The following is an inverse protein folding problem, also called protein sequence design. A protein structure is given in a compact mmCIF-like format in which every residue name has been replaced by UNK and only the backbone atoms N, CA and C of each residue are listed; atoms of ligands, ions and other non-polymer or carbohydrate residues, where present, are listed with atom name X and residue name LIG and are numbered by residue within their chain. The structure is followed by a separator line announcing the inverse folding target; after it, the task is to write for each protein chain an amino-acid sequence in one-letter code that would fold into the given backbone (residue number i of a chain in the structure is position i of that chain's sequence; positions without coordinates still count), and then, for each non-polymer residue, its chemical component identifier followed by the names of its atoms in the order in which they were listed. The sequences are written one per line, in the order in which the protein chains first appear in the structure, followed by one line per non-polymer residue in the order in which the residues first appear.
data_IF_638876238615
#
_entry.id   IF_638876238615
#
_cell.length_a   1.000
_cell.length_b   1.000
_cell.length_c   1.000
_cell.angle_alpha   90.00
_cell.angle_beta   90.00
_cell.angle_gamma   90.00
#
_symmetry.space_group_name_H-M   'P 1'
#
loop_
_entity.id
_entity.type
_entity.pdbx_description
1 polymer ?
#
# COMPACT_ATOMS: atom_id res chain seq x y z
N UNK A 1 -35.74 -6.55 30.77
CA UNK A 1 -34.10 -6.95 31.00
C UNK A 1 -34.08 -5.80 29.85
N UNK A 2 -32.98 -4.73 30.14
CA UNK A 2 -32.74 -4.09 29.08
C UNK A 2 -31.60 -4.81 27.96
N UNK A 3 -32.19 -4.62 27.03
CA UNK A 3 -31.09 -4.95 25.80
C UNK A 3 -30.21 -3.59 24.87
N UNK A 4 -29.14 -3.13 25.93
CA UNK A 4 -28.25 -2.56 25.38
C UNK A 4 -28.03 -2.50 24.26
N UNK A 5 -28.42 -1.33 23.22
CA UNK A 5 -28.20 -1.40 22.12
C UNK A 5 -26.40 -0.50 21.85
N UNK A 6 -25.85 -1.16 22.04
CA UNK A 6 -24.63 -1.06 22.09
C UNK A 6 -24.23 -0.92 20.63
N UNK A 7 -23.40 0.00 19.68
CA UNK A 7 -23.22 -0.14 18.29
C UNK A 7 -22.05 -1.37 18.17
N UNK A 8 -22.53 -1.94 17.02
CA UNK A 8 -21.86 -3.32 16.85
C UNK A 8 -20.91 -2.82 15.96
N UNK A 9 -19.40 -2.92 16.11
CA UNK A 9 -18.02 -2.70 15.59
C UNK A 9 -18.28 -3.78 14.05
N UNK A 10 -17.90 -3.09 12.97
CA UNK A 10 -18.64 -3.81 11.49
C UNK A 10 -17.33 -4.91 11.38
N UNK A 11 -17.87 -6.27 11.00
CA UNK A 11 -17.18 -7.27 11.08
C UNK A 11 -15.81 -7.07 9.84
N UNK A 12 -16.44 -6.11 9.12
CA UNK A 12 -15.09 -5.53 7.82
C UNK A 12 -13.87 -4.79 8.49
N UNK A 13 -13.67 -4.53 9.76
CA UNK A 13 -12.70 -3.70 10.23
C UNK A 13 -11.86 -4.11 10.80
N UNK A 14 -12.45 -5.75 11.30
CA UNK A 14 -11.05 -6.61 12.03
C UNK A 14 -10.57 -7.72 10.77
N UNK A 15 -11.33 -8.34 9.68
CA UNK A 15 -11.11 -9.00 8.82
C UNK A 15 -11.05 -8.50 7.33
N UNK A 16 -11.00 -7.39 7.01
CA UNK A 16 -10.74 -6.95 5.72
C UNK A 16 -9.59 -6.65 5.48
N UNK A 17 -8.71 -6.72 4.28
CA UNK A 17 -7.35 -6.06 3.96
C UNK A 17 -7.06 -4.91 4.30
N UNK A 18 -5.93 -4.37 5.28
CA UNK A 18 -5.90 -3.51 5.49
C UNK A 18 -5.20 -2.46 4.49
N UNK A 19 -5.14 -1.21 4.41
CA UNK A 19 -5.25 -0.20 4.20
C UNK A 19 -3.42 -0.43 3.72
N UNK A 20 -2.82 -0.43 4.36
CA UNK A 20 -1.42 -0.74 4.65
C UNK A 20 -0.99 -2.06 5.68
N UNK A 21 0.14 -2.87 5.22
CA UNK A 21 0.58 -3.56 5.96
C UNK A 21 2.68 -4.30 5.45
N UNK A 22 3.18 -4.39 6.08
CA UNK A 22 4.39 -4.71 6.34
C UNK A 22 5.80 -3.98 5.96
N UNK A 23 5.31 -2.88 6.74
CA UNK A 23 6.20 -2.17 6.32
C UNK A 23 7.76 -2.45 6.81
N UNK A 24 8.67 -2.21 6.06
CA UNK A 24 9.99 -2.65 6.02
C UNK A 24 11.04 -0.91 5.38
N UNK A 25 11.87 -1.14 6.34
CA UNK A 25 12.71 0.06 6.60
C UNK A 25 14.12 -0.31 6.09
N UNK A 26 14.39 0.69 4.62
CA UNK A 26 16.13 0.26 4.46
C UNK A 26 17.14 0.75 5.31
N UNK A 27 18.54 -0.33 5.35
CA UNK A 27 19.68 -0.40 6.24
C UNK A 27 20.09 1.29 6.72
N UNK A 28 19.62 2.05 5.63
CA UNK A 28 20.76 3.51 5.74
C UNK A 28 19.00 4.64 5.82
N UNK A 29 18.03 4.22 6.11
CA UNK A 29 16.75 5.03 6.37
C UNK A 29 16.17 5.12 5.46
N UNK A 30 16.21 5.78 4.00
CA UNK A 30 15.71 6.24 3.25
C UNK A 30 14.93 5.69 2.42
N UNK A 31 14.34 4.66 2.48
CA UNK A 31 13.49 4.26 1.27
C UNK A 31 12.12 3.35 2.73
N UNK A 32 11.26 3.04 2.39
CA UNK A 32 10.18 2.58 2.87
C UNK A 32 9.67 1.66 1.81
N UNK A 33 9.28 0.42 2.71
CA UNK A 33 8.34 -0.65 1.52
C UNK A 33 7.63 -1.39 2.12
N UNK A 34 6.04 -1.17 1.53
CA UNK A 34 5.35 -1.79 2.62
C UNK A 34 4.08 -2.31 1.35
N UNK A 35 3.13 -2.73 1.57
CA UNK A 35 1.89 -3.35 0.94
C UNK A 35 0.85 -2.71 0.88
N UNK A 36 0.18 -2.03 0.12
CA UNK A 36 -1.07 -1.67 0.25
C UNK A 36 -1.92 -2.01 -1.51
N UNK A 37 -3.35 -1.48 -1.25
CA UNK A 37 -4.57 -2.21 -2.41
C UNK A 37 -3.76 -1.24 -3.75
N UNK A 38 -4.69 -2.13 -4.87
CA UNK A 38 -5.18 -1.06 -6.42
C UNK A 38 -6.45 -1.76 -6.52
N UNK A 39 -7.48 -1.21 -6.59
CA UNK A 39 -8.48 -2.12 -6.99
C UNK A 39 -8.83 -2.94 -6.21
N UNK A 40 -8.49 -3.26 -4.97
CA UNK A 40 -8.39 -4.40 -3.90
C UNK A 40 -7.81 -5.71 -4.37
N UNK A 41 -6.72 -5.35 -4.97
CA UNK A 41 -5.30 -6.39 -5.12
C UNK A 41 -4.25 -5.72 -4.30
N UNK A 42 -3.94 -6.68 -3.32
CA UNK A 42 -2.22 -6.13 -2.93
C UNK A 42 -1.44 -5.93 -3.51
N UNK A 43 -0.66 -5.19 -3.90
CA UNK A 43 0.88 -4.94 -4.41
C UNK A 43 1.84 -4.09 -3.68
N UNK A 44 2.97 -4.26 -3.53
CA UNK A 44 4.53 -4.17 -2.92
C UNK A 44 4.16 -2.45 -3.73
N UNK A 45 5.21 -1.58 -2.58
CA UNK A 45 5.04 -0.18 -2.99
C UNK A 45 6.27 0.09 -2.28
N UNK A 46 7.55 0.86 -2.44
CA UNK A 46 8.78 1.63 -1.98
C UNK A 46 8.24 3.38 -2.43
N UNK A 47 8.74 3.99 -1.45
CA UNK A 47 8.54 4.98 -1.44
C UNK A 47 10.03 5.62 -0.57
N UNK A 48 10.45 6.79 -0.91
CA UNK A 48 11.52 7.57 0.07
C UNK A 48 10.84 7.82 1.17
N UNK A 49 11.61 7.57 2.51
CA UNK A 49 10.80 7.72 4.16
C UNK A 49 9.73 9.51 3.88
N UNK A 50 10.25 10.53 3.71
CA UNK A 50 9.87 11.35 3.67
C UNK A 50 8.60 11.60 2.63
N UNK A 51 8.16 10.97 1.72
CA UNK A 51 6.73 10.58 1.10
C UNK A 51 6.08 9.79 1.01
N UNK A 52 6.03 8.60 2.10
CA UNK A 52 5.61 7.36 2.62
C UNK A 52 4.41 7.64 2.38
N UNK A 53 3.51 6.68 2.06
CA UNK A 53 2.62 6.36 1.91
C UNK A 53 1.85 8.29 0.99
N UNK A 54 2.42 9.06 0.05
CA UNK A 54 1.71 9.87 -0.24
C UNK A 54 1.54 9.23 -1.81
N UNK A 55 1.74 8.08 -2.72
CA UNK A 55 1.99 7.35 -3.71
C UNK A 55 3.21 7.51 -4.91
N UNK A 56 3.89 6.35 -4.33
CA UNK A 56 4.52 6.24 -5.65
C UNK A 56 4.90 4.47 -5.53
N UNK A 57 3.82 3.83 -6.83
CA UNK A 57 3.68 2.32 -6.95
C UNK A 57 5.41 2.36 -7.42
N UNK A 58 6.45 1.79 -6.40
CA UNK A 58 7.33 1.27 -7.25
C UNK A 58 7.14 -0.57 -7.63
N UNK A 59 6.23 -0.77 -8.81
CA UNK A 59 5.67 -1.84 -9.45
C UNK A 59 6.97 -3.09 -9.78
N UNK A 60 7.73 -3.57 -9.21
CA UNK A 60 8.71 -4.63 -9.69
C UNK A 60 8.05 -5.39 -10.62
N UNK A 61 7.68 -5.41 -11.86
CA UNK A 61 7.11 -6.26 -12.28
C UNK A 61 8.19 -7.11 -13.00
N UNK A 62 9.12 -8.08 -13.16
CA UNK A 62 9.37 -8.95 -14.77
C UNK A 62 8.26 -8.58 -15.60
N UNK A 63 8.88 -7.40 -16.43
CA UNK A 63 8.28 -6.72 -17.46
C UNK A 63 6.86 -6.01 -17.53
N UNK A 64 7.27 -5.01 -17.84
CA UNK A 64 6.52 -3.38 -17.82
C UNK A 64 5.06 -3.55 -18.46
N UNK A 65 4.41 -2.56 -17.66
CA UNK A 65 2.94 -2.03 -18.37
C UNK A 65 2.90 -0.58 -17.37
N UNK A 66 2.20 0.28 -18.31
CA UNK A 66 2.58 1.92 -17.41
C UNK A 66 1.05 1.75 -16.79
N UNK A 67 1.36 2.46 -15.27
CA UNK A 67 0.40 2.36 -14.43
C UNK A 67 -0.33 3.81 -14.01
N UNK A 68 -2.09 3.26 -14.72
CA UNK A 68 -2.37 4.48 -14.68
C UNK A 68 -2.93 5.33 -12.91
N UNK A 69 -2.59 6.66 -13.55
CA UNK A 69 -2.07 7.65 -12.37
C UNK A 69 -0.67 7.83 -11.61
N UNK A 70 0.35 7.39 -12.64
CA UNK A 70 1.57 7.69 -12.42
C UNK A 70 2.43 8.20 -13.79
N UNK A 71 1.90 10.01 -13.96
CA UNK A 71 2.46 10.10 -15.51
C UNK A 71 3.94 9.97 -15.28
N UNK A 72 4.64 9.91 -16.22
CA UNK A 72 6.17 10.07 -16.22
C UNK A 72 7.55 9.11 -15.45
N UNK A 73 6.96 8.27 -15.01
CA UNK A 73 7.89 7.07 -13.84
C UNK A 73 8.23 6.32 -15.41
N UNK A 74 9.70 6.79 -16.07
CA UNK A 74 10.38 6.15 -16.71
C UNK A 74 11.26 5.16 -15.72
N UNK A 75 11.35 3.76 -15.73
CA UNK A 75 12.90 3.01 -15.40
C UNK A 75 12.92 2.38 -16.57
N UNK A 76 14.46 2.59 -16.36
CA UNK A 76 15.54 2.00 -17.28
C UNK A 76 16.07 0.56 -17.30
N UNK A 77 15.05 0.02 -18.64
CA UNK A 77 14.97 -1.79 -18.73
C UNK A 77 16.79 -1.57 -19.40
N UNK A 78 17.62 -2.10 -17.95
CA UNK A 78 18.62 -3.07 -18.81
C UNK A 78 18.58 -4.48 -17.96
#
# INVERSE_FOLDING_TARGET
MATSNAELIPRKTFFANPDKAGPSISRDGLQIGYIAPVDGVMNIWVAQVGEAFNGSSVRILNGGYEIPGLDGVLVDAE
#
